data_IF_436920865212
#
_entry.id   IF_436920865212
#
_cell.length_a   1.000
_cell.length_b   1.000
_cell.length_c   1.000
_cell.angle_alpha   90.00
_cell.angle_beta   90.00
_cell.angle_gamma   90.00
#
_symmetry.space_group_name_H-M   'P 1'
#
loop_
_entity.id
_entity.type
_entity.pdbx_description
1 polymer ?
#
# COMPACT_ATOMS: atom_id res chain seq x y z
N UNK A 1 1.78 -3.40 -29.90
CA UNK A 1 2.56 -3.61 -29.10
C UNK A 1 1.53 -3.50 -27.71
N UNK A 2 1.13 -4.39 -26.90
CA UNK A 2 0.60 -3.89 -25.28
C UNK A 2 0.98 -4.59 -24.57
N UNK A 3 1.41 -3.31 -23.17
CA UNK A 3 2.67 -3.96 -21.99
C UNK A 3 1.74 -3.23 -21.08
N UNK A 4 1.17 -4.84 -20.01
CA UNK A 4 -0.12 -4.34 -18.55
C UNK A 4 1.19 -4.20 -18.07
N UNK A 5 1.23 -3.30 -16.75
CA UNK A 5 1.79 -3.22 -15.47
C UNK A 5 1.37 -2.95 -14.31
N UNK A 6 1.31 -3.66 -13.58
CA UNK A 6 0.41 -3.85 -12.02
C UNK A 6 1.56 -3.58 -11.62
N UNK A 7 0.71 -2.88 -10.04
CA UNK A 7 1.63 -2.27 -8.94
C UNK A 7 0.70 -2.35 -7.70
N UNK A 8 1.30 -2.62 -6.65
CA UNK A 8 0.61 -2.51 -5.41
C UNK A 8 1.06 -1.18 -4.57
N UNK A 9 -0.17 -0.78 -3.91
CA UNK A 9 0.08 0.76 -2.73
C UNK A 9 1.38 0.28 -2.09
N UNK A 10 2.20 1.22 -1.58
CA UNK A 10 2.96 1.46 -0.32
C UNK A 10 2.47 1.05 0.82
N UNK A 11 3.50 1.14 1.54
CA UNK A 11 3.03 0.18 3.25
C UNK A 11 2.03 1.14 3.63
N UNK A 12 1.08 0.43 4.01
CA UNK A 12 0.23 0.92 4.98
C UNK A 12 0.12 1.23 6.51
N UNK A 13 -0.24 1.88 6.89
CA UNK A 13 -0.13 2.29 8.71
C UNK A 13 -0.41 0.53 9.54
N UNK A 14 -1.52 -0.11 8.58
CA UNK A 14 -2.07 -1.56 9.21
C UNK A 14 -0.71 -2.39 8.73
N UNK A 15 -0.22 -1.96 7.69
CA UNK A 15 1.11 -2.91 7.59
C UNK A 15 2.44 -3.23 8.41
N UNK A 16 2.38 -1.81 8.60
CA UNK A 16 3.64 -1.73 9.73
C UNK A 16 3.16 -2.10 10.88
N UNK A 17 1.85 -1.99 11.41
CA UNK A 17 1.38 -2.87 12.68
C UNK A 17 0.77 -4.09 12.53
N UNK A 18 1.72 -4.61 11.73
CA UNK A 18 1.04 -6.48 11.79
C UNK A 18 -0.02 -6.41 11.56
N UNK A 19 -1.12 -5.62 11.68
CA UNK A 19 -2.64 -5.62 11.66
C UNK A 19 -3.09 -6.09 10.33
N UNK A 20 -4.52 -6.60 10.26
CA UNK A 20 -5.54 -7.01 9.18
C UNK A 20 -5.93 -5.84 8.79
N UNK A 21 -6.05 -4.82 7.93
CA UNK A 21 -6.28 -4.03 7.38
C UNK A 21 -8.29 -4.26 6.72
N UNK A 22 -8.48 -5.16 5.91
CA UNK A 22 -9.94 -5.55 5.33
C UNK A 22 -10.14 -4.39 4.72
N UNK A 23 -11.23 -3.85 4.55
CA UNK A 23 -12.03 -2.78 3.83
C UNK A 23 -11.55 -1.70 4.86
N UNK A 24 -10.80 -1.29 5.61
CA UNK A 24 -10.64 -0.32 6.37
C UNK A 24 -9.79 0.59 5.13
N UNK A 25 -10.42 1.80 5.26
CA UNK A 25 -9.64 2.89 4.82
C UNK A 25 -8.14 3.36 5.49
N UNK A 26 -7.81 2.66 5.40
CA UNK A 26 -6.28 2.99 6.40
C UNK A 26 -5.13 3.97 5.37
N UNK A 27 -4.35 4.74 6.04
CA UNK A 27 -3.81 5.93 5.66
C UNK A 27 -2.01 5.05 4.83
N UNK A 28 -1.31 5.36 4.43
CA UNK A 28 -0.25 4.74 4.25
C UNK A 28 0.86 5.73 4.95
N UNK A 29 2.01 5.01 5.19
CA UNK A 29 3.09 5.90 5.98
C UNK A 29 3.89 6.98 5.23
N UNK A 30 4.95 7.47 6.24
CA UNK A 30 5.56 8.19 5.50
C UNK A 30 6.74 7.65 4.17
N UNK A 31 7.22 6.07 4.88
CA UNK A 31 7.68 4.94 3.68
C UNK A 31 6.53 4.61 2.81
N UNK A 32 5.60 4.72 3.00
CA UNK A 32 4.67 3.88 1.92
C UNK A 32 4.35 4.75 0.96
N UNK A 33 4.41 6.22 0.82
CA UNK A 33 4.34 7.39 0.69
C UNK A 33 5.66 7.79 -0.76
N UNK A 34 6.73 7.31 -0.18
CA UNK A 34 7.93 7.20 -1.20
C UNK A 34 8.19 5.98 -1.90
N UNK A 35 7.38 4.91 -1.49
CA UNK A 35 7.23 3.38 -2.18
C UNK A 35 6.60 3.83 -3.75
N UNK A 36 5.30 4.51 -3.08
CA UNK A 36 4.07 5.24 -4.29
C UNK A 36 5.03 5.83 -5.77
#
# INVERSE_FOLDING_TARGET
>A
MVKLVLLRHGESIANQKNTYTGWSDVGLTAEGKAQA
#
